data_IF_029027952432
#
_entry.id   IF_029027952432
#
_cell.length_a   1.000
_cell.length_b   1.000
_cell.length_c   1.000
_cell.angle_alpha   90.00
_cell.angle_beta   90.00
_cell.angle_gamma   90.00
#
_symmetry.space_group_name_H-M   'P 1'
#
loop_
_entity.id
_entity.type
_entity.pdbx_description
1 polymer ?
#
# COMPACT_ATOMS: atom_id res chain seq x y z
N UNK A 1 -6.18 42.50 33.27
CA UNK A 1 -5.97 41.94 33.60
C UNK A 1 -4.32 41.92 33.21
N UNK A 2 -3.13 41.59 34.33
CA UNK A 2 -1.91 41.79 34.53
C UNK A 2 -1.01 40.36 34.50
N UNK A 3 0.32 40.76 34.91
CA UNK A 3 0.99 40.02 35.50
C UNK A 3 1.78 40.59 36.76
N UNK A 4 1.98 39.60 37.93
CA UNK A 4 2.32 40.36 39.21
C UNK A 4 4.05 39.71 39.12
N UNK A 5 4.40 40.58 39.99
CA UNK A 5 6.30 40.42 40.48
C UNK A 5 6.47 39.09 40.43
N UNK A 6 5.60 38.28 40.82
CA UNK A 6 5.57 36.89 41.02
C UNK A 6 4.75 35.96 40.44
N UNK A 7 4.65 36.40 38.40
CA UNK A 7 4.05 36.00 37.94
C UNK A 7 2.51 35.20 37.47
N UNK A 8 2.03 35.72 38.90
CA UNK A 8 0.57 35.42 38.91
C UNK A 8 -0.21 36.40 38.10
N UNK A 9 -1.30 35.57 37.80
CA UNK A 9 -2.44 36.66 36.63
C UNK A 9 -3.01 37.59 37.79
N UNK A 10 -2.61 38.75 37.93
CA UNK A 10 -3.57 39.26 38.59
C UNK A 10 -4.75 40.60 37.90
N UNK A 11 -5.77 40.60 39.08
CA UNK A 11 -7.30 41.36 38.74
C UNK A 11 -7.00 42.90 39.45
N UNK A 12 -7.46 43.57 38.82
CA UNK A 12 -7.64 45.13 39.59
C UNK A 12 -8.74 45.49 40.28
N UNK A 13 -8.73 45.63 41.71
CA UNK A 13 -10.07 45.48 42.82
C UNK A 13 -10.73 46.40 42.74
N UNK A 14 -12.02 46.91 41.86
CA UNK A 14 -12.70 47.67 41.58
C UNK A 14 -12.78 48.34 42.94
N UNK A 15 -12.51 50.00 42.65
CA UNK A 15 -12.71 51.16 43.79
C UNK A 15 -11.45 50.55 45.19
N UNK A 16 -10.74 50.42 44.87
CA UNK A 16 -9.22 50.38 45.56
C UNK A 16 -8.86 51.45 45.57
N UNK A 17 -7.97 51.86 46.32
CA UNK A 17 -7.29 53.29 46.71
C UNK A 17 -6.26 53.14 45.60
N UNK A 18 -5.84 54.45 45.31
CA UNK A 18 -4.68 54.62 44.00
C UNK A 18 -3.46 54.20 44.69
N UNK A 19 -3.05 54.17 45.83
CA UNK A 19 -1.86 54.64 47.09
C UNK A 19 -2.24 52.41 47.95
N UNK A 20 -0.82 51.99 47.78
CA UNK A 20 -0.98 50.88 48.62
C UNK A 20 -1.06 49.59 48.11
N UNK A 21 -0.58 48.47 48.36
CA UNK A 21 -0.54 47.15 48.13
C UNK A 21 -1.52 46.25 47.42
N UNK A 22 -3.21 47.04 47.25
CA UNK A 22 -4.02 46.43 47.48
C UNK A 22 -4.87 46.75 46.06
N UNK A 23 -4.01 47.48 45.48
CA UNK A 23 -4.52 47.72 44.08
C UNK A 23 -4.83 46.29 43.21
N UNK A 24 -3.97 44.99 42.94
CA UNK A 24 -4.08 44.40 42.48
C UNK A 24 -4.52 42.68 42.94
N UNK A 25 -4.94 42.16 42.76
CA UNK A 25 -5.31 40.46 43.29
C UNK A 25 -4.83 39.30 42.77
N UNK A 26 -4.30 38.40 42.92
CA UNK A 26 -3.85 37.60 42.70
C UNK A 26 -5.16 36.55 42.10
N UNK A 27 -5.48 36.31 40.86
CA UNK A 27 -6.44 35.56 40.53
C UNK A 27 -6.18 33.78 41.26
N UNK A 28 -7.01 32.87 40.34
CA UNK A 28 -7.05 31.44 40.79
C UNK A 28 -6.24 30.73 39.61
N UNK A 29 -6.27 32.07 38.75
CA UNK A 29 -5.64 31.28 37.69
C UNK A 29 -3.90 30.79 37.48
N UNK A 30 -3.75 29.70 36.40
CA UNK A 30 -2.83 29.49 37.35
C UNK A 30 -1.66 30.25 36.28
N UNK A 31 -0.03 30.34 37.21
CA UNK A 31 0.81 31.07 36.59
C UNK A 31 1.19 30.73 34.94
N UNK A 32 1.75 31.93 34.25
CA UNK A 32 1.94 32.36 32.86
C UNK A 32 2.76 30.76 32.76
N UNK A 33 4.15 30.43 34.07
CA UNK A 33 5.04 30.19 33.27
C UNK A 33 4.52 28.51 33.66
N UNK A 34 3.75 27.96 34.54
CA UNK A 34 3.20 26.29 34.74
C UNK A 34 2.11 26.53 33.55
N UNK A 35 1.71 27.38 32.74
CA UNK A 35 0.78 26.81 31.25
C UNK A 35 2.23 26.74 30.09
N UNK A 36 3.16 27.50 30.20
CA UNK A 36 4.28 26.86 29.36
C UNK A 36 5.03 25.73 29.46
N UNK A 37 5.06 25.53 30.88
CA UNK A 37 5.73 23.87 31.18
C UNK A 37 4.62 23.20 31.09
N UNK A 38 3.38 23.00 30.98
CA UNK A 38 2.70 22.23 30.72
C UNK A 38 2.59 21.73 29.05
N UNK A 39 2.76 23.06 28.60
CA UNK A 39 2.60 23.18 26.85
C UNK A 39 4.11 22.47 26.52
N UNK A 40 4.90 22.42 26.81
CA UNK A 40 6.29 22.25 26.49
C UNK A 40 5.99 20.64 26.88
N UNK A 41 5.62 20.02 28.16
CA UNK A 41 5.44 18.71 28.47
C UNK A 41 4.55 18.00 26.99
N UNK A 42 3.34 18.69 26.83
CA UNK A 42 2.72 17.84 26.27
C UNK A 42 2.93 18.06 24.69
N UNK A 43 4.00 19.15 24.43
CA UNK A 43 4.18 18.80 22.74
C UNK A 43 5.63 17.63 22.69
N UNK A 44 6.24 17.59 24.42
CA UNK A 44 7.31 16.34 24.20
C UNK A 44 6.42 14.78 24.28
N UNK A 45 5.41 15.10 24.84
CA UNK A 45 4.87 13.65 24.64
C UNK A 45 3.80 13.76 23.28
N UNK A 46 3.75 14.56 22.57
CA UNK A 46 3.18 14.01 21.34
C UNK A 46 4.22 13.93 20.83
N UNK A 47 5.22 14.42 20.48
CA UNK A 47 6.62 14.07 19.79
C UNK A 47 6.80 12.82 19.55
N UNK A 48 6.67 12.27 20.74
CA UNK A 48 7.01 10.47 21.34
C UNK A 48 6.44 9.78 20.55
N UNK A 49 4.70 10.07 20.78
CA UNK A 49 3.96 9.59 19.84
C UNK A 49 3.71 9.48 18.48
N UNK A 50 4.45 10.45 17.91
CA UNK A 50 4.76 10.76 16.83
C UNK A 50 5.87 9.79 16.18
N UNK A 51 6.75 10.25 17.14
CA UNK A 51 8.20 9.18 16.30
C UNK A 51 8.00 7.79 16.67
N UNK A 52 6.88 7.34 17.33
CA UNK A 52 6.30 5.90 17.62
C UNK A 52 5.78 5.16 16.49
N UNK A 53 4.67 6.50 16.20
CA UNK A 53 3.98 6.01 14.73
C UNK A 53 4.56 5.46 13.65
N UNK A 54 5.39 6.57 13.29
CA UNK A 54 6.65 6.39 12.06
C UNK A 54 7.77 5.13 12.03
N UNK A 55 8.01 4.78 13.22
CA UNK A 55 8.56 3.74 13.98
C UNK A 55 7.47 2.51 13.69
N UNK A 56 6.56 2.49 13.55
CA UNK A 56 5.63 0.99 13.30
C UNK A 56 5.57 0.43 12.10
N UNK A 57 5.41 -0.85 12.23
CA UNK A 57 5.40 -1.86 11.11
C UNK A 57 4.37 -1.78 10.67
N UNK A 58 3.22 -1.14 10.20
CA UNK A 58 2.12 -1.49 9.66
C UNK A 58 1.91 -2.47 9.09
N UNK A 59 0.60 -3.61 9.03
CA UNK A 59 0.16 -4.66 8.14
C UNK A 59 1.27 -4.40 7.18
N UNK A 60 1.35 -5.55 6.52
CA UNK A 60 2.00 -5.62 5.10
C UNK A 60 1.43 -5.48 4.19
N UNK A 61 0.37 -4.54 2.99
CA UNK A 61 -0.50 -5.50 1.86
C UNK A 61 0.05 -5.97 0.67
N UNK A 62 -0.80 -7.39 1.02
CA UNK A 62 -1.41 -8.48 -0.05
C UNK A 62 -1.95 -7.67 -1.28
N UNK A 63 -1.37 -7.94 -2.44
CA UNK A 63 -2.22 -7.45 -3.45
C UNK A 63 -2.51 -8.80 -4.32
N UNK A 64 -4.43 -9.33 -4.36
CA UNK A 64 -4.71 -10.28 -4.99
C UNK A 64 -5.49 -9.98 -6.26
N UNK A 65 -5.22 -11.08 -6.55
CA UNK A 65 -6.91 -10.98 -7.92
C UNK A 65 -7.83 -11.68 -7.65
N UNK A 66 -8.99 -11.42 -8.47
CA UNK A 66 -10.20 -12.08 -7.72
C UNK A 66 -9.81 -14.13 -8.48
N UNK A 67 -9.27 -13.85 -9.14
CA UNK A 67 -9.13 -15.37 -9.58
C UNK A 67 -7.94 -16.21 -9.04
N UNK A 68 -7.13 -15.50 -7.90
CA UNK A 68 -6.41 -16.11 -7.73
C UNK A 68 -6.89 -17.34 -6.73
N UNK A 69 -5.31 -18.46 -6.93
CA UNK A 69 -4.09 -18.48 -6.95
C UNK A 69 -3.72 -18.93 -9.14
N UNK A 70 -5.07 -18.93 -9.20
CA UNK A 70 -4.60 -19.24 -11.03
C UNK A 70 -5.19 -17.69 -12.09
N UNK A 71 -3.97 -16.85 -12.25
CA UNK A 71 -4.88 -16.05 -12.49
C UNK A 71 -4.41 -15.33 -13.74
N UNK A 72 -5.76 -16.17 -14.29
CA UNK A 72 -6.34 -15.89 -15.66
C UNK A 72 -7.05 -14.40 -15.62
N UNK A 73 -6.48 -13.78 -16.50
CA UNK A 73 -7.01 -12.48 -17.23
C UNK A 73 -7.31 -12.25 -18.50
N UNK A 74 -8.37 -12.55 -19.16
CA UNK A 74 -8.53 -12.03 -20.55
C UNK A 74 -8.48 -10.07 -20.79
N UNK A 75 -7.33 -10.54 -21.87
CA UNK A 75 -7.10 -8.72 -22.42
C UNK A 75 -8.78 -8.38 -22.78
N UNK A 76 -8.48 -6.75 -22.55
CA UNK A 76 -9.76 -6.03 -22.59
C UNK A 76 -10.54 -6.55 -22.11
N UNK A 77 -10.42 -7.11 -20.80
CA UNK A 77 -11.40 -7.26 -19.90
C UNK A 77 -10.88 -7.17 -18.46
N UNK A 78 -11.88 -6.50 -17.34
CA UNK A 78 -11.38 -6.47 -16.15
C UNK A 78 -10.80 -7.12 -15.20
N UNK A 79 -9.62 -6.80 -14.94
CA UNK A 79 -8.89 -7.30 -13.81
C UNK A 79 -9.05 -6.78 -12.43
N UNK A 80 -9.67 -7.44 -11.66
CA UNK A 80 -10.14 -7.15 -10.32
C UNK A 80 -9.54 -7.13 -9.24
N UNK A 81 -8.33 -6.28 -8.92
CA UNK A 81 -8.01 -6.08 -7.82
C UNK A 81 -7.96 -6.03 -6.19
N UNK A 82 -7.78 -6.80 -5.48
CA UNK A 82 -7.73 -6.21 -4.03
C UNK A 82 -7.13 -6.53 -2.66
N UNK A 83 -7.18 -6.16 -1.80
CA UNK A 83 -6.17 -5.95 -1.13
C UNK A 83 -6.14 -6.54 0.51
N UNK A 84 -5.19 -7.45 0.62
CA UNK A 84 -5.62 -8.07 2.20
C UNK A 84 -4.12 -7.28 2.89
N UNK A 85 -4.14 -7.66 4.10
CA UNK A 85 -3.15 -6.90 4.99
C UNK A 85 -3.08 -8.55 5.54
N UNK A 86 -1.49 -8.55 5.90
CA UNK A 86 -0.74 -9.05 7.03
C UNK A 86 0.18 -8.41 8.14
N UNK A 87 -0.27 -9.25 9.34
CA UNK A 87 -0.16 -8.30 10.63
C UNK A 87 -0.93 -7.57 11.37
N UNK A 88 -0.15 -6.47 12.26
CA UNK A 88 -1.08 -5.47 13.02
C UNK A 88 -0.93 -4.37 12.85
N UNK A 89 -1.53 -3.54 12.56
CA UNK A 89 -1.85 -1.78 12.65
C UNK A 89 -1.85 -1.52 13.73
N UNK A 90 -1.72 -1.84 14.76
CA UNK A 90 -1.89 -1.53 16.68
C UNK A 90 -0.76 -1.61 16.93
N UNK A 91 0.13 -0.35 17.91
CA UNK A 91 0.67 -0.57 19.49
C UNK A 91 0.33 -0.44 20.49
N UNK A 92 0.43 -1.09 21.12
CA UNK A 92 -0.12 -0.38 22.97
C UNK A 92 1.02 -0.04 23.80
N UNK A 93 0.82 0.55 24.49
CA UNK A 93 2.51 0.54 25.52
C UNK A 93 2.43 1.75 26.02
N UNK A 94 3.48 1.92 27.26
CA UNK A 94 3.31 3.26 28.32
C UNK A 94 4.39 4.23 27.46
N UNK A 95 3.88 5.17 27.41
CA UNK A 95 4.77 6.67 26.93
C UNK A 95 4.89 7.45 27.87
N UNK A 96 5.39 8.19 27.62
CA UNK A 96 5.63 9.66 28.62
C UNK A 96 4.41 10.37 28.79
N UNK A 97 3.24 10.32 27.88
CA UNK A 97 1.71 10.83 27.94
C UNK A 97 1.05 9.73 28.68
N UNK A 98 1.39 8.44 29.71
CA UNK A 98 0.97 7.48 30.06
C UNK A 98 0.74 6.27 29.10
N UNK A 99 -0.48 5.21 29.51
CA UNK A 99 -0.75 3.96 28.33
C UNK A 99 -1.25 4.70 27.40
N UNK A 100 -0.64 4.27 26.03
CA UNK A 100 -0.92 5.00 25.11
C UNK A 100 -1.14 3.30 24.03
N UNK A 101 -2.19 4.22 22.79
CA UNK A 101 -2.90 3.19 21.75
C UNK A 101 -2.58 3.80 20.75
N UNK A 102 -2.29 2.64 19.38
CA UNK A 102 -1.71 3.78 18.29
C UNK A 102 -1.99 2.96 17.05
N UNK A 103 -3.36 3.20 16.34
CA UNK A 103 -3.79 2.42 15.23
C UNK A 103 -3.02 3.43 13.74
N UNK A 104 -2.40 2.65 13.07
CA UNK A 104 -2.55 2.91 11.69
C UNK A 104 -3.76 2.81 10.81
N UNK A 105 -4.16 3.34 10.15
CA UNK A 105 -5.56 3.73 9.15
C UNK A 105 -5.31 3.80 7.80
N UNK A 106 -5.06 2.60 6.82
CA UNK A 106 -4.83 3.07 5.48
C UNK A 106 -6.08 3.76 4.92
N UNK A 107 -5.79 5.12 4.06
CA UNK A 107 -6.20 6.20 3.60
C UNK A 107 -6.28 5.87 2.03
N UNK A 108 -4.90 5.44 1.44
CA UNK A 108 -4.94 5.54 -0.08
C UNK A 108 -4.00 4.29 -0.72
N UNK A 109 -4.57 3.94 -1.72
CA UNK A 109 -4.22 2.75 -2.35
C UNK A 109 -3.54 3.37 -3.96
N UNK A 110 -2.33 3.16 -4.15
CA UNK A 110 -1.85 3.17 -5.55
C UNK A 110 -1.59 1.95 -5.95
N UNK A 111 -2.16 2.12 -6.98
CA UNK A 111 -1.81 0.61 -8.01
C UNK A 111 -0.75 0.73 -9.19
N UNK A 112 0.03 -0.09 -9.48
CA UNK A 112 0.88 -0.15 -10.70
C UNK A 112 0.25 -1.38 -10.94
N UNK A 113 0.34 -1.81 -12.42
CA UNK A 113 -0.40 -2.59 -12.93
C UNK A 113 0.97 -3.43 -13.68
N UNK A 114 1.76 -3.03 -14.38
CA UNK A 114 3.17 -3.37 -14.53
C UNK A 114 3.41 -4.06 -15.96
N UNK A 115 2.32 -3.18 -16.77
CA UNK A 115 2.58 -2.96 -18.12
C UNK A 115 2.33 -1.61 -18.33
N UNK A 116 2.91 -0.65 -17.20
CA UNK A 116 2.85 0.72 -17.28
C UNK A 116 1.60 1.95 -16.52
N UNK A 117 0.32 1.01 -16.87
CA UNK A 117 -0.65 1.57 -16.13
C UNK A 117 -0.47 1.46 -14.45
N UNK A 118 -0.92 2.87 -13.97
CA UNK A 118 -1.03 2.99 -12.93
C UNK A 118 -2.42 4.08 -11.99
N UNK A 119 -3.13 3.47 -11.23
CA UNK A 119 -4.05 4.55 -10.53
C UNK A 119 -4.50 4.02 -9.25
N UNK A 120 -5.44 5.23 -8.79
CA UNK A 120 -5.26 5.26 -7.06
C UNK A 120 -6.90 4.79 -6.65
N UNK A 121 -7.03 4.30 -5.15
CA UNK A 121 -8.23 4.28 -5.14
C UNK A 121 -8.33 4.53 -3.56
N UNK A 122 -9.84 5.01 -2.91
CA UNK A 122 -9.51 4.97 -1.32
C UNK A 122 -9.77 3.69 -0.91
N UNK A 123 -10.04 2.69 -1.15
CA UNK A 123 -10.76 1.19 -0.95
C UNK A 123 -9.99 -0.03 -1.92
N UNK A 124 -9.72 -0.55 -0.34
CA UNK A 124 -9.25 -2.32 -0.58
C UNK A 124 -9.64 -2.96 -1.57
N UNK A 125 -10.94 -2.70 -1.43
CA UNK A 125 -12.04 -3.88 -2.11
C UNK A 125 -11.64 -5.10 -1.25
N UNK A 126 -12.91 -5.85 -1.72
CA UNK A 126 -12.68 -7.18 -1.39
C UNK A 126 -13.41 -8.05 -2.64
N UNK A 127 -12.84 -9.84 -2.21
CA UNK A 127 -13.27 -10.46 -3.65
C UNK A 127 -14.37 -10.34 -3.83
N UNK A 128 -14.74 -10.56 -5.34
CA UNK A 128 -15.88 -10.81 -5.44
C UNK A 128 -16.41 -12.26 -5.96
N UNK A 129 -17.48 -12.56 -5.82
CA UNK A 129 -18.25 -13.37 -6.35
C UNK A 129 -19.31 -13.14 -7.56
N UNK A 130 -18.38 -13.04 -8.54
CA UNK A 130 -18.42 -13.03 -10.26
C UNK A 130 -19.15 -14.59 -10.62
N UNK A 131 -20.43 -14.70 -11.69
CA UNK A 131 -20.55 -15.80 -11.98
C UNK A 131 -19.74 -16.06 -13.10
N UNK A 132 -19.34 -17.66 -13.83
CA UNK A 132 -18.90 -17.57 -14.39
C UNK A 132 -18.77 -17.24 -15.74
N UNK A 133 -19.95 -16.92 -16.31
CA UNK A 133 -20.35 -16.40 -17.56
C UNK A 133 -20.50 -15.41 -18.10
N UNK A 134 -20.20 -13.74 -17.19
CA UNK A 134 -20.38 -12.73 -17.41
C UNK A 134 -18.55 -11.58 -16.90
N UNK A 135 -18.32 -11.09 -18.12
CA UNK A 135 -17.27 -10.49 -17.94
C UNK A 135 -17.28 -9.79 -16.93
N UNK A 136 -16.45 -9.81 -16.19
CA UNK A 136 -15.88 -8.83 -14.92
C UNK A 136 -16.61 -7.69 -14.62
N UNK A 137 -17.33 -7.46 -13.76
CA UNK A 137 -17.99 -5.73 -13.75
C UNK A 137 -16.75 -5.01 -13.08
N UNK A 138 -16.92 -4.14 -13.69
CA UNK A 138 -16.14 -2.79 -13.52
C UNK A 138 -16.20 -2.50 -11.61
N UNK A 139 -14.93 -2.16 -10.93
CA UNK A 139 -15.05 -1.78 -10.17
C UNK A 139 -13.91 -0.97 -10.00
N UNK A 140 -13.98 -0.08 -8.73
CA UNK A 140 -12.95 1.12 -8.18
C UNK A 140 -11.94 0.23 -8.30
N UNK A 141 -11.26 -0.60 -8.15
CA UNK A 141 -9.76 -1.36 -7.99
C UNK A 141 -9.68 -2.72 -9.49
N UNK A 142 -10.77 -1.86 -10.62
CA UNK A 142 -10.82 -2.70 -11.31
C UNK A 142 -9.38 -2.12 -12.65
N UNK A 143 -9.30 -2.90 -13.67
CA UNK A 143 -8.17 -2.60 -14.50
C UNK A 143 -8.26 -3.13 -15.42
N UNK A 144 -7.83 -2.39 -17.23
CA UNK A 144 -8.23 -3.71 -17.96
C UNK A 144 -6.69 -3.47 -19.33
N UNK A 145 -5.92 -4.68 -19.03
CA UNK A 145 -4.95 -4.65 -19.47
C UNK A 145 -4.68 -4.85 -21.47
N UNK A 146 -4.31 -4.43 -21.85
CA UNK A 146 -4.44 -4.31 -23.47
C UNK A 146 -3.53 -5.18 -24.11
N UNK A 147 -2.62 -5.92 -23.77
CA UNK A 147 -1.67 -7.18 -24.08
C UNK A 147 -1.44 -7.86 -23.78
N UNK A 148 -1.52 -8.94 -24.22
CA UNK A 148 -1.45 -10.26 -23.58
C UNK A 148 0.06 -10.45 -23.14
N UNK A 149 0.09 -10.96 -22.19
CA UNK A 149 1.57 -11.33 -21.04
C UNK A 149 1.80 -11.34 -19.43
N UNK A 150 2.68 -11.33 -19.09
CA UNK A 150 2.80 -11.40 -17.49
C UNK A 150 3.02 -10.28 -16.70
N UNK A 151 1.90 -9.60 -16.17
CA UNK A 151 2.66 -8.71 -15.17
C UNK A 151 2.77 -8.70 -14.17
N UNK A 152 3.69 -7.91 -13.24
CA UNK A 152 3.94 -8.08 -12.05
C UNK A 152 2.85 -6.86 -11.28
N UNK A 153 1.80 -6.55 -10.84
CA UNK A 153 1.43 -5.41 -10.30
C UNK A 153 1.33 -5.58 -8.93
N UNK A 154 1.65 -4.37 -8.41
CA UNK A 154 1.68 -3.65 -6.88
C UNK A 154 0.48 -2.59 -6.64
N UNK A 155 0.55 -2.80 -5.32
CA UNK A 155 -0.56 -1.80 -4.47
C UNK A 155 0.56 -1.00 -3.42
N UNK A 156 1.04 0.41 -3.55
CA UNK A 156 1.61 1.13 -2.66
C UNK A 156 0.37 1.46 -1.54
N UNK A 157 0.73 1.43 -0.26
CA UNK A 157 -1.01 1.73 0.47
C UNK A 157 -0.09 2.89 1.18
N UNK A 158 -0.78 4.46 1.82
CA UNK A 158 -0.73 5.24 2.79
C UNK A 158 -1.43 4.98 3.83
N UNK A 159 -1.19 4.74 4.90
CA UNK A 159 -1.28 5.02 6.27
C UNK A 159 -1.48 6.76 7.39
N UNK A 160 -2.41 6.59 7.74
CA UNK A 160 -2.76 7.83 8.62
C UNK A 160 -2.80 7.30 10.13
N UNK A 161 -2.20 7.84 11.17
CA UNK A 161 -1.90 7.31 12.41
C UNK A 161 -3.13 7.88 13.26
N UNK A 162 -3.79 7.52 14.31
CA UNK A 162 -4.73 7.73 15.35
C UNK A 162 -4.07 7.15 16.70
N UNK A 163 -4.02 7.91 17.63
CA UNK A 163 -3.84 7.82 19.21
C UNK A 163 -4.87 7.92 19.90
N UNK A 164 -4.84 7.00 21.27
CA UNK A 164 -5.90 7.62 22.39
C UNK A 164 -4.52 7.32 23.47
N UNK A 165 -4.96 8.16 24.88
CA UNK A 165 -4.07 7.87 25.97
C UNK A 165 -5.27 7.35 27.30
N UNK A 166 -5.16 6.38 27.89
CA UNK A 166 -5.85 5.23 28.87
C UNK A 166 -7.32 5.36 27.81
N UNK A 167 -8.18 5.73 28.62
CA UNK A 167 -9.74 5.88 27.91
C UNK A 167 -10.61 6.99 27.45
N UNK A 168 -9.19 8.10 26.74
CA UNK A 168 -9.46 8.89 26.33
C UNK A 168 -10.09 8.65 25.05
N UNK A 169 -10.25 10.00 24.40
CA UNK A 169 -10.67 9.87 22.92
C UNK A 169 -9.50 10.20 21.97
N UNK A 170 -9.90 9.35 20.58
CA UNK A 170 -8.66 9.33 19.75
C UNK A 170 -8.28 10.86 19.45
N UNK A 171 -7.12 10.86 18.80
CA UNK A 171 -6.65 11.71 18.32
C UNK A 171 -5.62 11.80 17.19
N UNK A 172 -5.65 12.33 15.77
CA UNK A 172 -5.27 12.16 14.78
C UNK A 172 -3.65 12.41 15.04
N UNK A 173 -2.63 11.85 14.15
CA UNK A 173 -1.41 11.71 13.92
C UNK A 173 -1.17 12.49 13.07
N UNK A 174 -0.04 13.63 13.03
CA UNK A 174 0.28 14.22 11.57
C UNK A 174 1.64 13.19 11.43
N UNK A 175 1.55 13.01 10.42
CA UNK A 175 2.66 11.82 9.38
C UNK A 175 1.86 10.79 8.67
N UNK A 176 2.59 9.86 7.89
CA UNK A 176 2.03 9.13 7.08
C UNK A 176 3.30 8.00 7.06
N UNK A 177 2.81 6.85 6.96
CA UNK A 177 3.72 5.26 6.89
C UNK A 177 3.45 5.08 4.90
N UNK A 178 4.04 4.53 4.83
CA UNK A 178 3.79 3.89 3.25
C UNK A 178 4.75 2.42 2.90
N UNK A 179 3.29 1.57 2.90
CA UNK A 179 4.11 0.25 2.27
C UNK A 179 3.91 -0.47 1.04
N UNK A 180 4.87 -0.85 0.31
CA UNK A 180 4.02 -1.48 -0.58
C UNK A 180 4.37 -3.03 -0.76
N UNK A 181 3.06 -3.81 -1.33
CA UNK A 181 3.04 -4.91 -1.58
C UNK A 181 4.21 -5.75 -1.78
N UNK A 182 4.37 -7.00 -1.82
CA UNK A 182 4.72 -8.43 -2.83
C UNK A 182 4.46 -7.99 -3.77
N UNK A 183 4.72 -8.73 -5.46
CA UNK A 183 4.67 -8.78 -6.51
C UNK A 183 3.32 -9.57 -6.76
N UNK A 184 2.12 -8.90 -7.68
CA UNK A 184 1.06 -9.97 -7.83
C UNK A 184 1.27 -10.35 -9.30
N UNK A 185 1.51 -12.27 -8.91
CA UNK A 185 1.23 -12.05 -11.03
C UNK A 185 0.31 -11.85 -11.48
N UNK A 186 -0.11 -11.72 -12.95
CA UNK A 186 -1.06 -11.22 -13.97
C UNK A 186 -0.68 -11.52 -15.07
N UNK A 187 -1.66 -12.90 -15.61
CA UNK A 187 -1.60 -13.72 -16.91
C UNK A 187 -2.37 -12.98 -17.47
N UNK A 188 -1.86 -12.57 -18.37
CA UNK A 188 -3.31 -11.96 -19.41
C UNK A 188 -3.10 -12.41 -20.83
N UNK A 189 -4.30 -13.15 -21.01
CA UNK A 189 -4.57 -14.30 -22.22
C UNK A 189 -5.29 -13.74 -23.32
N UNK A 190 -5.13 -13.90 -24.85
CA UNK A 190 -5.67 -13.53 -25.46
C UNK A 190 -6.08 -14.87 -26.71
N UNK A 191 -7.56 -14.88 -27.47
CA UNK A 191 -7.53 -15.99 -28.21
C UNK A 191 -7.57 -15.54 -29.25
N UNK A 192 -6.72 -15.63 -30.38
CA UNK A 192 -6.77 -15.44 -31.81
C UNK A 192 -7.35 -16.62 -32.39
N UNK A 193 -8.55 -16.33 -32.86
CA UNK A 193 -9.40 -17.49 -33.91
C UNK A 193 -8.82 -17.24 -35.17
N UNK A 194 -8.93 -17.90 -36.74
CA UNK A 194 -8.55 -18.14 -37.43
C UNK A 194 -9.09 -19.27 -37.98
N UNK A 195 -9.83 -18.97 -39.76
CA UNK A 195 -10.33 -20.17 -40.12
C UNK A 195 -9.50 -21.03 -40.92
N UNK A 196 -9.59 -22.51 -41.18
CA UNK A 196 -8.43 -23.17 -41.72
C UNK A 196 -9.37 -23.97 -42.49
N UNK A 197 -9.02 -23.97 -43.55
CA UNK A 197 -9.51 -24.97 -44.96
C UNK A 197 -9.23 -26.44 -44.70
N UNK A 198 -8.86 -27.08 -44.17
CA UNK A 198 -8.63 -28.09 -43.51
C UNK A 198 -8.65 -28.61 -42.12
N UNK A 199 -8.71 -29.75 -41.89
CA UNK A 199 -8.75 -30.57 -40.78
C UNK A 199 -7.26 -30.63 -40.33
N UNK A 200 -6.25 -30.84 -38.57
CA UNK A 200 -5.67 -30.89 -38.33
C UNK A 200 -4.90 -32.25 -38.91
N UNK A 201 -5.80 -33.37 -38.93
CA UNK A 201 -5.53 -34.54 -39.32
C UNK A 201 -4.78 -34.52 -40.84
N UNK A 202 -5.46 -33.86 -41.68
CA UNK A 202 -5.15 -33.44 -42.58
C UNK A 202 -4.30 -32.29 -43.27
N UNK A 203 -4.37 -31.70 -43.08
CA UNK A 203 -2.87 -30.48 -42.67
C UNK A 203 -3.02 -30.08 -41.29
N UNK A 204 -1.50 -30.94 -41.04
CA UNK A 204 -0.90 -30.76 -39.64
C UNK A 204 -0.49 -29.55 -39.21
N UNK A 205 -0.07 -28.54 -40.59
CA UNK A 205 0.61 -27.43 -40.33
C UNK A 205 0.07 -26.08 -40.34
N UNK A 206 -1.49 -26.53 -40.59
CA UNK A 206 -2.29 -25.23 -40.67
C UNK A 206 -2.45 -24.55 -39.11
N UNK A 207 -2.90 -23.46 -38.95
CA UNK A 207 -3.30 -22.78 -38.09
C UNK A 207 -3.17 -22.79 -36.89
N UNK A 208 -2.67 -23.18 -35.19
CA UNK A 208 -2.88 -23.89 -33.99
C UNK A 208 -2.88 -25.71 -34.11
N UNK A 209 -2.55 -26.03 -35.03
CA UNK A 209 -2.42 -27.33 -35.32
C UNK A 209 -0.90 -28.26 -34.87
N UNK A 210 -0.91 -29.04 -34.26
CA UNK A 210 0.50 -28.96 -33.54
C UNK A 210 2.04 -29.27 -34.46
N UNK A 211 1.90 -29.11 -36.03
CA UNK A 211 2.60 -28.99 -36.58
C UNK A 211 2.84 -27.60 -36.82
N UNK A 212 2.12 -26.82 -36.79
CA UNK A 212 1.94 -25.19 -37.05
C UNK A 212 3.18 -24.19 -36.42
N UNK A 213 3.73 -23.73 -37.24
CA UNK A 213 4.39 -22.91 -36.70
C UNK A 213 3.98 -21.39 -35.96
N UNK A 214 2.86 -21.69 -36.09
CA UNK A 214 1.68 -20.65 -35.41
C UNK A 214 1.09 -21.28 -34.14
N UNK A 215 1.45 -22.66 -33.76
CA UNK A 215 1.39 -23.34 -33.19
C UNK A 215 1.42 -22.37 -31.41
N UNK A 216 0.30 -21.94 -30.63
CA UNK A 216 0.69 -21.10 -29.58
C UNK A 216 1.49 -22.06 -28.79
N UNK A 217 2.83 -21.34 -28.31
CA UNK A 217 3.52 -22.23 -26.74
C UNK A 217 3.06 -21.62 -25.32
N UNK A 218 1.46 -23.18 -25.52
CA UNK A 218 1.37 -22.95 -23.89
C UNK A 218 2.05 -23.03 -22.27
N UNK A 219 3.30 -23.16 -23.03
CA UNK A 219 3.90 -22.96 -21.89
C UNK A 219 4.90 -22.33 -21.82
N UNK A 220 5.16 -21.75 -22.82
CA UNK A 220 5.58 -20.17 -22.85
C UNK A 220 5.06 -19.21 -21.99
N UNK A 221 5.48 -18.74 -20.82
CA UNK A 221 4.88 -17.78 -20.15
C UNK A 221 4.90 -16.69 -20.53
N UNK A 222 5.33 -15.93 -21.68
CA UNK A 222 5.80 -14.63 -21.77
C UNK A 222 6.28 -14.55 -22.84
N UNK A 223 5.31 -14.26 -24.09
CA UNK A 223 5.62 -13.74 -25.45
C UNK A 223 6.19 -12.34 -25.84
N UNK A 224 5.94 -11.38 -25.22
CA UNK A 224 5.86 -9.94 -25.29
C UNK A 224 6.30 -8.86 -24.53
N UNK A 225 6.88 -9.31 -23.21
CA UNK A 225 7.53 -8.06 -22.10
C UNK A 225 8.30 -7.45 -22.48
N UNK A 226 8.95 -6.66 -22.67
CA UNK A 226 10.23 -5.75 -22.75
C UNK A 226 10.55 -4.96 -22.05
N UNK A 227 9.99 -4.60 -20.88
CA UNK A 227 9.95 -3.68 -20.08
C UNK A 227 10.56 -4.50 -18.35
N UNK A 228 11.59 -3.63 -18.12
CA UNK A 228 12.01 -3.87 -16.64
C UNK A 228 10.76 -3.82 -15.45
N UNK A 229 10.61 -4.87 -14.39
CA UNK A 229 9.99 -4.77 -13.74
C UNK A 229 10.36 -3.36 -12.37
N UNK A 230 9.24 -2.56 -12.23
CA UNK A 230 9.48 -1.17 -11.76
C UNK A 230 10.23 -1.05 -10.11
N UNK A 231 9.85 -2.56 -9.48
CA UNK A 231 10.88 -2.29 -8.47
C UNK A 231 11.82 -3.14 -7.77
N UNK A 232 11.38 -4.63 -8.69
CA UNK A 232 13.16 -5.30 -8.79
C UNK A 232 13.87 -5.02 -9.66
N UNK A 233 13.34 -3.67 -10.84
CA UNK A 233 14.70 -4.30 -12.07
C UNK A 233 14.69 -5.47 -12.89
N UNK A 234 14.04 -6.41 -12.68
CA UNK A 234 14.57 -7.67 -13.13
C UNK A 234 13.94 -7.49 -14.77
N UNK A 235 14.16 -7.79 -15.67
CA UNK A 235 13.99 -7.98 -17.06
C UNK A 235 13.64 -9.54 -17.43
N UNK A 236 12.41 -9.61 -17.96
CA UNK A 236 12.56 -10.98 -18.19
C UNK A 236 12.20 -11.42 -19.89
N UNK A 237 13.26 -10.56 -20.44
CA UNK A 237 13.64 -10.89 -21.23
C UNK A 237 15.02 -10.66 -21.77
N UNK A 238 15.96 -11.65 -21.84
CA UNK A 238 17.65 -10.66 -22.69
C UNK A 238 16.96 -9.68 -23.53
N UNK A 239 16.23 -9.45 -24.61
CA UNK A 239 15.83 -8.59 -25.38
C UNK A 239 14.29 -8.19 -25.97
N UNK A 240 14.24 -7.11 -26.49
CA UNK A 240 12.63 -6.90 -27.22
C UNK A 240 12.15 -7.91 -28.12
N UNK A 241 12.64 -8.66 -28.79
CA UNK A 241 11.93 -9.63 -29.95
C UNK A 241 11.25 -10.63 -29.14
N UNK A 242 11.40 -10.98 -27.97
CA UNK A 242 9.80 -11.60 -27.51
C UNK A 242 11.03 -12.84 -27.80
N UNK A 243 12.11 -13.96 -27.74
CA UNK A 243 12.10 -15.54 -27.84
C UNK A 243 12.62 -15.61 -27.11
N UNK A 244 11.82 -16.46 -26.28
CA UNK A 244 12.25 -17.32 -25.15
C UNK A 244 12.69 -17.06 -23.50
N UNK A 245 11.72 -16.89 -22.52
CA UNK A 245 12.70 -17.00 -21.55
C UNK A 245 10.99 -17.86 -20.67
N UNK A 246 11.47 -19.18 -20.09
CA UNK A 246 10.83 -19.68 -18.76
C UNK A 246 11.32 -19.11 -17.46
N UNK A 247 10.48 -18.26 -16.76
CA UNK A 247 10.59 -18.79 -15.42
C UNK A 247 11.39 -19.57 -14.54
N UNK A 248 12.89 -20.19 -14.52
CA UNK A 248 13.15 -21.34 -13.60
C UNK A 248 13.50 -20.24 -12.48
N UNK A 249 12.62 -20.55 -11.25
CA UNK A 249 13.00 -20.59 -9.55
C UNK A 249 14.89 -21.11 -9.34
N UNK A 250 16.05 -20.35 -9.46
CA UNK A 250 17.18 -20.41 -9.27
C UNK A 250 17.27 -22.03 -8.51
N UNK A 251 17.73 -23.40 -9.52
CA UNK A 251 18.56 -23.93 -9.00
C UNK A 251 19.92 -23.70 -8.22
N UNK A 252 20.54 -23.66 -6.93
CA UNK A 252 21.51 -23.32 -6.80
C UNK A 252 22.74 -23.64 -7.57
N UNK A 253 23.77 -23.15 -8.31
CA UNK A 253 24.49 -23.20 -8.89
C UNK A 253 25.51 -24.63 -7.87
N UNK A 254 25.18 -26.36 -8.40
CA UNK A 254 26.25 -27.16 -7.99
C UNK A 254 27.86 -26.31 -7.75
N UNK A 255 28.19 -25.89 -6.59
CA UNK A 255 29.97 -25.50 -6.86
C UNK A 255 30.71 -26.61 -7.30
N UNK A 256 31.05 -26.37 -8.71
CA UNK A 256 32.21 -27.92 -8.89
C UNK A 256 33.30 -27.10 -8.30
N UNK A 257 33.48 -27.92 -7.23
CA UNK A 257 35.05 -28.35 -6.58
C UNK A 257 35.90 -29.37 -7.40
N UNK A 258 36.48 -28.77 -8.16
CA UNK A 258 37.45 -29.38 -8.87
C UNK A 258 38.81 -29.76 -7.66
N UNK A 259 39.15 -30.91 -8.00
CA UNK A 259 40.33 -31.13 -7.14
C UNK A 259 40.65 -32.82 -6.77
N UNK A 260 41.00 -33.60 -7.07
CA UNK A 260 42.61 -33.77 -7.45
C UNK A 260 42.67 -34.97 -8.41
#
# INVERSE_FOLDING_TARGET
MGYGEDGNIVQAVPRAPLQGRAMCTATKDKPAEQIEQERASYEEQVAEIKRRFVEMNPATPQLRLNDYPSPHVWKDENAHFYVDFEGSNQYEGELKAGHVRIEAVPISYAFESGDGGQYTSSVASGKLRAQSQEEMPKTPNSYMYKESGNYHAYVTVTYTGRFKVGDGPWHPIDGQITKTSEAALVRVWEIETHNVAKLCTEDPTAWACPGSKHRPDYNNPNPRLAVPDPHTGQQWHKDNVGSGDTEWWRKPAKKQTGSR
#
